data_IF_527479624739
#
_entry.id   IF_527479624739
#
_cell.length_a   1.000
_cell.length_b   1.000
_cell.length_c   1.000
_cell.angle_alpha   90.00
_cell.angle_beta   90.00
_cell.angle_gamma   90.00
#
_symmetry.space_group_name_H-M   'P 1'
#
loop_
_entity.id
_entity.type
_entity.pdbx_description
1 polymer ?
#
# COMPACT_ATOMS: atom_id res chain seq x y z
N UNK A 1 61.51 -13.35 31.78
CA UNK A 1 60.53 -13.16 32.60
C UNK A 1 59.66 -13.15 30.71
N UNK A 2 58.51 -13.87 30.91
CA UNK A 2 57.39 -13.26 30.93
C UNK A 2 56.61 -12.56 30.27
N UNK A 3 55.64 -12.03 29.30
CA UNK A 3 53.94 -13.06 28.64
C UNK A 3 54.11 -13.15 27.83
N UNK A 4 53.02 -14.22 27.58
CA UNK A 4 52.09 -14.38 26.19
C UNK A 4 50.69 -13.70 26.26
N UNK A 5 49.83 -13.56 24.82
CA UNK A 5 48.64 -13.36 25.03
C UNK A 5 48.01 -12.46 24.19
N UNK A 6 47.38 -12.58 22.97
CA UNK A 6 46.34 -12.39 22.03
C UNK A 6 45.64 -10.82 22.77
N UNK A 7 45.60 -9.95 21.90
CA UNK A 7 43.75 -9.13 21.60
C UNK A 7 43.79 -9.41 20.05
N UNK A 8 43.29 -9.79 19.23
CA UNK A 8 42.63 -9.29 18.47
C UNK A 8 41.30 -9.32 18.55
N UNK A 9 40.45 -8.07 19.01
CA UNK A 9 39.34 -7.82 19.19
C UNK A 9 39.56 -6.21 18.83
N UNK A 10 40.03 -5.51 18.22
CA UNK A 10 40.73 -4.74 17.29
C UNK A 10 39.29 -4.37 15.73
N UNK A 11 39.22 -5.29 15.85
CA UNK A 11 38.17 -6.11 14.53
C UNK A 11 36.99 -5.82 14.69
N UNK A 12 36.34 -5.14 16.09
CA UNK A 12 34.90 -5.27 16.03
C UNK A 12 33.87 -4.19 16.29
N UNK A 13 35.02 -3.27 16.95
CA UNK A 13 34.14 -1.89 17.52
C UNK A 13 34.00 -0.87 16.66
N UNK A 14 34.69 -0.55 15.45
CA UNK A 14 34.87 0.10 14.16
C UNK A 14 33.60 0.10 13.30
N UNK A 15 33.00 -0.90 13.44
CA UNK A 15 31.73 -1.70 12.43
C UNK A 15 30.25 -1.41 13.27
N UNK A 16 30.24 -0.61 14.26
CA UNK A 16 28.95 -0.66 14.55
C UNK A 16 28.28 1.27 14.56
N UNK A 17 29.65 1.83 14.51
CA UNK A 17 29.20 3.38 14.08
C UNK A 17 28.71 2.89 12.73
N UNK A 18 28.14 2.02 11.96
CA UNK A 18 27.65 2.27 10.23
C UNK A 18 26.44 2.07 10.57
N UNK A 19 25.48 1.67 11.47
CA UNK A 19 23.73 1.36 11.24
C UNK A 19 23.00 2.42 11.56
N UNK A 20 23.59 3.12 11.03
CA UNK A 20 22.50 4.44 10.63
C UNK A 20 22.78 4.77 9.23
N UNK A 21 22.39 3.92 8.46
CA UNK A 21 21.46 3.53 7.53
C UNK A 21 20.38 4.50 8.01
N UNK A 22 20.69 6.22 7.22
CA UNK A 22 19.79 6.77 7.28
C UNK A 22 18.77 6.36 5.97
N UNK A 23 17.88 5.85 6.30
CA UNK A 23 16.63 5.88 5.82
C UNK A 23 15.82 6.81 5.37
N UNK A 24 15.75 7.71 4.24
CA UNK A 24 15.13 9.02 4.12
C UNK A 24 14.21 9.12 4.78
N UNK A 25 13.91 9.30 5.75
CA UNK A 25 12.73 9.50 6.64
C UNK A 25 12.43 11.12 6.44
N UNK A 26 11.39 11.10 5.41
CA UNK A 26 10.90 12.32 5.62
C UNK A 26 10.10 13.20 6.72
N UNK A 27 11.27 13.80 7.39
CA UNK A 27 10.65 14.21 9.06
C UNK A 27 9.86 15.28 8.63
N UNK A 28 8.87 15.39 9.42
CA UNK A 28 8.10 16.28 9.98
C UNK A 28 8.68 17.73 10.34
N UNK A 29 7.97 19.11 9.09
CA UNK A 29 8.86 20.63 9.87
C UNK A 29 7.90 21.17 10.71
N UNK A 30 8.34 20.81 11.86
CA UNK A 30 7.42 21.09 13.22
C UNK A 30 7.86 22.78 13.77
N UNK A 31 9.20 23.02 13.23
CA UNK A 31 9.39 23.89 13.25
C UNK A 31 8.53 25.11 13.09
N UNK A 32 7.94 25.34 12.14
CA UNK A 32 6.55 26.22 12.29
C UNK A 32 5.61 26.62 12.54
N UNK A 33 5.45 25.26 13.45
CA UNK A 33 3.91 25.22 14.53
C UNK A 33 4.50 25.74 15.63
N UNK A 34 5.88 25.70 16.01
CA UNK A 34 6.71 25.79 17.77
C UNK A 34 6.15 27.91 17.87
N UNK A 35 5.55 28.38 16.94
CA UNK A 35 5.26 29.81 17.47
C UNK A 35 4.07 30.30 18.07
N UNK A 36 3.03 29.46 18.87
CA UNK A 36 1.79 29.19 19.58
C UNK A 36 1.99 29.85 20.96
N UNK A 37 2.50 30.69 21.48
CA UNK A 37 2.10 31.26 22.72
C UNK A 37 1.70 30.60 23.46
N UNK A 38 1.67 30.49 24.78
CA UNK A 38 1.14 29.52 25.85
C UNK A 38 1.10 27.98 25.63
N UNK A 39 1.89 27.47 24.82
CA UNK A 39 2.04 25.64 24.53
C UNK A 39 0.59 24.84 24.07
N UNK A 40 -0.42 25.88 23.30
CA UNK A 40 -1.47 24.99 22.99
C UNK A 40 -1.07 25.35 21.10
N UNK A 41 -0.36 24.44 20.27
CA UNK A 41 -0.45 24.69 19.34
C UNK A 41 -2.34 24.64 18.63
N UNK A 42 -2.39 25.30 17.80
CA UNK A 42 -3.23 26.07 16.70
C UNK A 42 -2.92 25.54 15.54
N UNK A 43 -3.75 24.72 14.84
CA UNK A 43 -3.72 24.23 13.81
C UNK A 43 -4.52 24.71 12.96
N UNK A 44 -4.27 25.02 11.49
CA UNK A 44 -5.25 25.27 10.18
C UNK A 44 -6.35 23.87 10.30
N UNK A 45 -7.32 24.17 9.72
CA UNK A 45 -8.66 23.21 9.39
C UNK A 45 -8.29 22.53 7.97
N UNK A 46 -7.42 22.80 6.86
CA UNK A 46 -7.51 22.38 5.57
C UNK A 46 -6.63 20.72 5.67
N UNK A 47 -7.37 20.35 5.04
CA UNK A 47 -6.97 18.98 4.53
C UNK A 47 -5.90 18.37 4.25
N UNK A 48 -4.53 18.41 4.53
CA UNK A 48 -3.56 17.98 3.52
C UNK A 48 -3.01 16.73 3.94
N UNK A 49 -3.42 15.44 3.91
CA UNK A 49 -3.12 14.24 4.85
C UNK A 49 -1.50 14.08 4.77
N UNK A 50 -1.42 14.00 5.20
CA UNK A 50 0.35 12.51 6.07
C UNK A 50 0.04 11.81 6.78
N UNK A 51 1.23 10.88 5.97
CA UNK A 51 0.81 9.55 7.16
C UNK A 51 1.97 9.59 7.96
N UNK A 52 1.97 9.49 9.27
CA UNK A 52 3.02 8.74 10.04
C UNK A 52 3.60 7.75 10.40
N UNK A 53 4.62 7.56 11.21
CA UNK A 53 5.55 6.43 11.09
C UNK A 53 4.59 5.53 12.29
N UNK A 54 3.80 5.87 12.76
CA UNK A 54 2.54 4.77 13.33
C UNK A 54 1.77 4.42 12.63
N UNK A 55 1.38 4.37 11.43
CA UNK A 55 0.69 3.99 10.15
C UNK A 55 -0.58 5.23 10.51
N UNK A 56 -0.46 5.85 10.97
CA UNK A 56 -1.63 6.93 11.40
C UNK A 56 -1.93 7.92 10.41
N UNK A 57 -3.29 8.30 9.75
CA UNK A 57 -3.06 9.22 8.65
C UNK A 57 -3.72 10.38 9.47
N UNK A 58 -2.80 11.90 8.86
CA UNK A 58 -3.02 12.78 10.10
C UNK A 58 -3.72 13.80 8.82
N UNK A 59 -5.12 14.71 9.33
CA UNK A 59 -5.60 15.74 8.75
C UNK A 59 -4.64 16.63 7.96
N UNK A 60 -3.58 16.91 8.43
CA UNK A 60 -2.58 17.89 8.17
C UNK A 60 -1.05 17.68 8.86
N UNK A 61 -0.03 18.20 8.69
CA UNK A 61 1.23 18.21 8.92
C UNK A 61 1.13 18.89 10.15
N UNK A 62 0.37 19.67 11.22
CA UNK A 62 0.44 20.65 12.14
C UNK A 62 -0.38 19.52 12.97
N UNK A 63 -1.60 18.90 12.64
CA UNK A 63 -2.20 17.56 13.63
C UNK A 63 -1.02 16.88 13.55
N UNK A 64 -0.08 16.08 12.84
CA UNK A 64 0.79 15.23 12.87
C UNK A 64 1.88 15.81 14.03
N UNK A 65 2.30 16.79 13.96
CA UNK A 65 3.31 17.40 15.00
C UNK A 65 2.62 18.07 16.53
N UNK A 66 1.33 18.10 16.41
CA UNK A 66 0.86 17.71 18.01
C UNK A 66 1.01 16.49 18.59
N UNK A 67 0.87 15.49 18.21
CA UNK A 67 1.37 14.30 18.42
C UNK A 67 2.77 14.07 18.36
N UNK A 68 3.69 14.63 17.62
CA UNK A 68 4.83 14.29 17.97
C UNK A 68 5.68 15.67 18.67
N UNK A 69 5.20 16.32 19.47
CA UNK A 69 5.05 16.83 20.95
C UNK A 69 5.09 16.12 22.01
N UNK A 70 4.38 15.31 21.85
CA UNK A 70 3.72 14.32 22.98
C UNK A 70 4.58 13.08 23.41
N UNK A 71 4.73 12.69 22.03
CA UNK A 71 5.14 11.26 21.27
C UNK A 71 6.82 11.73 20.57
N UNK A 72 8.30 11.35 21.08
CA UNK A 72 9.59 11.64 20.88
C UNK A 72 9.50 10.45 19.79
N UNK A 73 9.22 8.90 19.34
CA UNK A 73 9.19 8.43 18.75
C UNK A 73 8.45 8.63 17.42
N UNK A 74 7.73 9.41 17.07
CA UNK A 74 6.52 9.65 16.06
C UNK A 74 7.37 10.34 15.06
N UNK A 75 7.05 10.26 13.82
CA UNK A 75 7.60 11.10 12.57
C UNK A 75 6.87 11.10 11.58
N UNK A 76 6.65 12.42 10.85
CA UNK A 76 6.53 11.97 9.35
C UNK A 76 7.35 10.95 8.83
N UNK A 77 6.27 10.03 8.01
CA UNK A 77 6.35 8.80 7.18
C UNK A 77 6.85 9.73 5.73
N UNK A 78 5.90 9.91 5.65
CA UNK A 78 5.31 10.59 4.01
C UNK A 78 4.26 11.70 3.84
N UNK A 79 4.14 12.65 2.95
CA UNK A 79 3.37 12.95 2.78
C UNK A 79 1.96 12.55 2.03
N UNK A 80 0.92 12.87 1.64
CA UNK A 80 -0.46 11.89 1.38
C UNK A 80 -1.02 10.74 2.92
N UNK A 81 -1.89 10.06 2.68
CA UNK A 81 -2.50 9.04 3.52
C UNK A 81 -1.79 8.15 3.43
N UNK A 82 -1.95 7.30 4.72
CA UNK A 82 -1.06 5.82 4.94
C UNK A 82 -2.12 5.33 4.23
N UNK A 83 -1.07 4.26 3.48
CA UNK A 83 -1.89 3.02 2.36
C UNK A 83 -1.39 1.99 2.54
N UNK A 84 -2.03 0.70 2.54
CA UNK A 84 -1.21 -0.64 2.96
C UNK A 84 0.65 -1.06 2.38
N UNK A 85 0.40 -0.28 0.70
CA UNK A 85 1.70 -0.61 0.57
C UNK A 85 2.94 -0.01 0.95
N UNK A 86 3.85 -0.14 1.14
CA UNK A 86 4.55 0.77 0.99
C UNK A 86 5.51 1.98 0.05
N UNK A 87 4.64 2.58 0.16
CA UNK A 87 5.09 3.85 -0.98
C UNK A 87 6.56 4.94 -0.99
N UNK A 88 7.02 4.56 0.05
CA UNK A 88 8.08 5.39 0.66
C UNK A 88 9.66 5.97 -0.50
N UNK A 89 9.46 5.04 -1.16
CA UNK A 89 10.47 5.50 -2.76
C UNK A 89 10.20 5.83 -3.85
N UNK A 90 8.84 5.93 -3.80
CA UNK A 90 8.14 7.06 -4.62
C UNK A 90 7.40 8.12 -4.83
N UNK A 91 7.24 8.40 -3.68
CA UNK A 91 6.32 9.86 -3.10
C UNK A 91 6.99 11.04 -3.14
N UNK A 92 8.62 10.99 -3.37
CA UNK A 92 9.29 12.32 -3.91
C UNK A 92 10.55 11.96 -4.85
N UNK A 93 11.35 12.27 -5.36
CA UNK A 93 12.31 12.09 -5.61
C UNK A 93 13.20 13.25 -5.21
N UNK A 94 14.00 13.55 -4.62
CA UNK A 94 15.45 14.88 -4.31
C UNK A 94 15.50 15.99 -5.43
N UNK A 95 15.09 15.19 -6.43
CA UNK A 95 15.28 16.87 -7.81
C UNK A 95 13.85 17.08 -8.03
N UNK A 96 13.01 16.96 -7.24
CA UNK A 96 11.19 17.16 -7.39
C UNK A 96 10.87 16.58 -9.09
N UNK A 97 11.41 15.64 -9.69
CA UNK A 97 10.97 14.81 -10.60
C UNK A 97 10.36 13.23 -10.37
N UNK A 98 9.20 13.21 -11.09
CA UNK A 98 8.73 12.00 -10.85
C UNK A 98 9.78 10.66 -10.94
N UNK A 99 9.77 9.89 -10.03
CA UNK A 99 10.76 8.54 -10.14
C UNK A 99 10.05 7.51 -11.69
N UNK A 100 10.99 7.55 -12.47
CA UNK A 100 10.35 6.92 -14.07
C UNK A 100 9.87 5.34 -13.39
N UNK A 101 8.91 4.69 -13.81
CA UNK A 101 8.22 3.49 -13.81
C UNK A 101 9.08 2.04 -14.56
N UNK A 102 9.01 1.30 -13.82
CA UNK A 102 9.59 0.07 -14.81
C UNK A 102 8.19 -0.59 -15.53
N UNK A 103 8.47 -1.05 -16.74
CA UNK A 103 7.34 -1.64 -17.33
C UNK A 103 7.02 -3.13 -17.15
N UNK A 104 7.23 -3.16 -15.96
CA UNK A 104 7.37 -4.98 -15.17
C UNK A 104 5.46 -4.65 -14.74
N UNK A 105 4.86 -5.90 -15.17
CA UNK A 105 2.76 -6.37 -15.22
C UNK A 105 2.88 -6.79 -13.63
N UNK A 106 3.01 -6.68 -12.72
CA UNK A 106 2.34 -6.61 -11.09
C UNK A 106 1.30 -5.94 -11.00
N UNK A 107 0.21 -6.80 -11.14
CA UNK A 107 -0.69 -5.58 -11.04
C UNK A 107 -1.32 -5.72 -9.68
N UNK A 108 -2.02 -4.23 -9.20
CA UNK A 108 -2.70 -4.15 -8.00
C UNK A 108 -4.10 -3.57 -8.26
N UNK A 109 -4.91 -4.00 -7.78
CA UNK A 109 -6.46 -3.07 -7.42
C UNK A 109 -6.39 -2.47 -6.51
N UNK A 110 -7.01 -1.28 -6.66
CA UNK A 110 -7.40 -0.39 -5.77
C UNK A 110 -8.86 -0.24 -4.95
N UNK A 111 -8.97 0.25 -4.24
CA UNK A 111 -10.45 0.29 -3.67
C UNK A 111 -11.12 1.37 -4.74
N UNK A 112 -10.48 2.43 -5.44
CA UNK A 112 -11.66 2.52 -5.99
C UNK A 112 -12.15 1.59 -7.63
N UNK A 113 -11.50 0.47 -7.86
CA UNK A 113 -11.73 -0.38 -8.78
C UNK A 113 -10.59 -0.31 -10.07
N UNK A 114 -9.69 0.31 -9.89
CA UNK A 114 -8.58 1.00 -11.28
C UNK A 114 -7.73 -0.14 -10.90
N UNK A 115 -7.15 -1.26 -12.27
CA UNK A 115 -6.32 -1.83 -11.76
C UNK A 115 -4.80 -0.91 -11.95
N UNK A 116 -3.85 -0.91 -11.41
CA UNK A 116 -2.66 -0.18 -11.36
C UNK A 116 -1.70 -1.23 -11.62
N UNK A 117 -0.88 -0.86 -13.04
CA UNK A 117 0.02 -1.88 -13.35
C UNK A 117 1.26 -2.73 -12.78
N UNK A 118 1.64 -1.65 -11.76
CA UNK A 118 2.40 -2.04 -10.88
C UNK A 118 2.43 -1.29 -9.87
N UNK A 119 3.04 -1.80 -8.66
CA UNK A 119 3.75 -0.86 -7.14
C UNK A 119 3.83 0.69 -7.61
N UNK A 120 5.08 0.79 -8.66
CA UNK A 120 5.67 2.25 -9.00
C UNK A 120 3.93 3.07 -9.30
N UNK A 121 3.21 2.88 -9.83
CA UNK A 121 2.37 3.45 -10.61
C UNK A 121 0.95 3.92 -9.61
N UNK A 122 0.73 2.86 -8.48
CA UNK A 122 -0.05 2.71 -7.96
C UNK A 122 0.33 4.24 -6.87
N UNK A 123 2.00 3.53 -6.48
CA UNK A 123 2.24 5.49 -5.38
C UNK A 123 2.86 6.10 -5.96
N UNK A 124 2.49 6.50 -7.39
CA UNK A 124 2.54 7.64 -7.79
C UNK A 124 1.37 8.10 -7.98
N UNK A 125 0.30 7.67 -8.29
CA UNK A 125 -1.29 8.37 -8.15
C UNK A 125 -1.54 8.26 -6.72
N UNK A 126 -1.10 7.60 -5.61
CA UNK A 126 -0.86 7.86 -3.95
C UNK A 126 -0.31 9.44 -4.03
N UNK A 127 1.00 9.66 -5.01
CA UNK A 127 1.67 10.57 -4.51
C UNK A 127 1.56 12.10 -5.20
N UNK A 128 0.50 11.73 -5.92
CA UNK A 128 -0.72 12.52 -6.97
C UNK A 128 -1.97 13.37 -5.78
N UNK A 129 -2.12 12.82 -4.69
CA UNK A 129 -2.99 12.90 -4.15
C UNK A 129 -4.32 12.22 -4.65
N UNK A 130 -4.33 11.25 -4.91
CA UNK A 130 -5.48 10.21 -5.19
C UNK A 130 -5.57 9.31 -3.82
N UNK A 131 -7.22 9.62 -3.75
CA UNK A 131 -7.41 8.87 -2.19
C UNK A 131 -7.99 7.53 -2.15
N UNK A 132 -6.94 6.36 -2.79
CA UNK A 132 -6.78 4.95 -3.00
C UNK A 132 -6.10 4.08 -1.92
N UNK A 133 -6.59 2.97 -1.87
CA UNK A 133 -5.97 2.16 -1.15
C UNK A 133 -5.67 0.75 -1.62
N UNK A 134 -4.94 -0.27 -1.53
CA UNK A 134 -5.17 -1.40 -1.96
C UNK A 134 -5.99 -2.52 -1.24
N UNK A 135 -6.98 -2.50 -2.49
CA UNK A 135 -8.42 -3.54 -2.07
C UNK A 135 -8.00 -4.83 -2.51
N UNK A 136 -7.17 -5.21 -3.26
CA UNK A 136 -6.29 -6.89 -3.65
C UNK A 136 -4.97 -6.73 -4.80
N UNK A 137 -4.53 -7.90 -4.28
CA UNK A 137 -3.29 -8.06 -5.56
C UNK A 137 -4.11 -8.60 -6.56
N UNK A 138 -3.46 -8.34 -7.88
CA UNK A 138 -3.59 -9.05 -9.26
C UNK A 138 -4.51 -7.59 -9.73
N UNK A 139 -5.07 -7.74 -11.12
CA UNK A 139 -6.12 -6.90 -11.28
C UNK A 139 -7.12 -6.66 -10.50
N UNK A 140 -8.38 -5.79 -10.90
CA UNK A 140 -9.65 -5.45 -10.21
C UNK A 140 -10.08 -6.34 -11.02
N UNK A 141 -10.81 -7.44 -10.35
CA UNK A 141 -11.93 -7.84 -10.87
C UNK A 141 -13.06 -7.21 -11.34
N UNK A 142 -13.92 -6.98 -12.90
CA UNK A 142 -14.79 -7.10 -12.70
C UNK A 142 -15.69 -7.43 -12.47
N UNK A 143 -16.59 -7.40 -11.56
CA UNK A 143 -17.69 -8.09 -11.44
C UNK A 143 -18.11 -9.41 -12.84
N UNK A 144 -18.06 -10.74 -12.53
CA UNK A 144 -18.44 -11.19 -13.59
C UNK A 144 -20.04 -10.95 -13.84
N UNK A 145 -20.80 -10.20 -14.92
CA UNK A 145 -21.75 -9.83 -14.97
C UNK A 145 -22.56 -11.36 -15.75
N UNK A 146 -23.26 -11.94 -14.57
CA UNK A 146 -23.96 -13.26 -15.04
C UNK A 146 -25.12 -12.91 -15.64
N UNK A 147 -25.45 -11.98 -15.48
CA UNK A 147 -27.34 -11.49 -15.79
C UNK A 147 -27.43 -12.25 -17.10
N UNK A 148 -26.73 -11.59 -18.28
CA UNK A 148 -27.07 -12.21 -19.36
C UNK A 148 -27.19 -13.92 -19.90
N UNK A 149 -26.78 -14.60 -18.80
CA UNK A 149 -27.46 -16.06 -19.05
C UNK A 149 -28.52 -16.08 -18.41
N UNK A 150 -29.16 -16.43 -18.86
CA UNK A 150 -31.11 -16.80 -18.23
C UNK A 150 -30.68 -18.55 -18.27
N UNK A 151 -30.37 -18.98 -18.85
CA UNK A 151 -30.55 -20.53 -18.74
C UNK A 151 -29.70 -21.42 -17.26
N UNK A 152 -30.35 -22.00 -16.91
CA UNK A 152 -29.83 -22.85 -15.92
C UNK A 152 -29.43 -24.47 -16.75
N UNK A 153 -28.12 -24.76 -16.54
CA UNK A 153 -27.33 -25.68 -17.08
C UNK A 153 -26.86 -25.06 -18.66
N UNK A 154 -26.26 -24.51 -19.04
CA UNK A 154 -26.10 -24.22 -20.69
C UNK A 154 -24.87 -25.07 -20.80
N UNK A 155 -24.88 -24.93 -22.26
CA UNK A 155 -23.59 -25.70 -23.05
C UNK A 155 -22.43 -24.80 -22.95
N UNK A 156 -21.70 -24.91 -22.54
CA UNK A 156 -20.27 -24.00 -22.27
C UNK A 156 -19.29 -24.57 -22.90
N UNK A 157 -18.09 -24.06 -23.31
CA UNK A 157 -16.83 -24.08 -24.32
C UNK A 157 -15.64 -24.47 -23.11
N UNK A 158 -14.87 -25.41 -23.87
CA UNK A 158 -14.08 -26.03 -22.99
C UNK A 158 -12.48 -24.94 -23.21
N UNK A 159 -12.82 -24.20 -23.07
CA UNK A 159 -11.58 -23.32 -23.17
C UNK A 159 -11.85 -22.46 -21.59
N UNK A 160 -10.45 -22.67 -21.12
CA UNK A 160 -10.11 -23.17 -19.71
C UNK A 160 -9.30 -21.09 -19.48
N UNK A 161 -10.48 -20.93 -18.46
CA UNK A 161 -10.16 -19.32 -17.83
C UNK A 161 -10.49 -19.22 -16.39
N UNK A 162 -9.60 -19.53 -15.65
CA UNK A 162 -10.20 -20.18 -14.61
C UNK A 162 -10.74 -19.38 -13.60
N UNK A 163 -11.64 -19.67 -12.85
CA UNK A 163 -12.26 -18.32 -11.52
C UNK A 163 -11.99 -19.14 -10.24
N UNK A 164 -11.75 -18.43 -9.07
CA UNK A 164 -12.22 -18.68 -8.01
C UNK A 164 -13.58 -18.14 -6.84
N UNK A 165 -14.05 -18.92 -6.83
CA UNK A 165 -15.21 -18.56 -6.24
C UNK A 165 -15.23 -18.44 -4.94
N UNK A 166 -16.42 -17.77 -4.10
CA UNK A 166 -16.31 -17.69 -2.73
C UNK A 166 -16.26 -18.53 -2.14
N UNK A 167 -17.00 -19.94 -2.16
CA UNK A 167 -17.04 -21.38 -2.21
C UNK A 167 -15.98 -22.31 -2.06
N UNK A 168 -14.98 -21.83 -2.62
CA UNK A 168 -13.46 -22.20 -2.90
C UNK A 168 -13.02 -23.27 -4.05
N UNK A 169 -14.33 -23.18 -4.84
CA UNK A 169 -14.17 -24.10 -6.15
C UNK A 169 -13.26 -23.06 -7.12
N UNK A 170 -12.46 -24.28 -8.18
CA UNK A 170 -11.86 -23.28 -9.32
C UNK A 170 -13.32 -23.59 -10.10
N UNK A 171 -13.72 -22.62 -11.55
CA UNK A 171 -14.72 -22.90 -12.60
C UNK A 171 -13.31 -22.47 -13.62
N UNK A 172 -13.78 -23.46 -14.33
CA UNK A 172 -12.68 -23.43 -15.73
C UNK A 172 -13.06 -22.39 -16.50
N UNK A 173 -13.95 -21.85 -16.65
CA UNK A 173 -14.27 -20.35 -17.26
C UNK A 173 -15.90 -19.70 -16.79
N UNK A 174 -16.21 -18.75 -17.69
CA UNK A 174 -17.08 -17.79 -17.55
C UNK A 174 -18.30 -18.18 -16.96
N UNK A 175 -18.73 -19.42 -18.49
CA UNK A 175 -20.08 -20.27 -18.29
C UNK A 175 -20.21 -21.01 -17.27
N UNK A 176 -19.30 -21.93 -16.86
CA UNK A 176 -19.09 -22.94 -15.64
C UNK A 176 -19.52 -21.68 -14.68
N UNK A 177 -19.06 -20.95 -14.15
CA UNK A 177 -19.05 -19.87 -13.23
C UNK A 177 -20.16 -19.45 -13.09
N UNK A 178 -21.28 -18.68 -13.82
CA UNK A 178 -22.64 -18.11 -14.12
C UNK A 178 -23.51 -19.25 -14.13
N UNK A 179 -22.87 -19.96 -14.62
CA UNK A 179 -23.87 -21.46 -14.33
C UNK A 179 -24.27 -21.68 -12.50
N UNK A 180 -22.93 -21.82 -12.02
CA UNK A 180 -23.40 -22.11 -10.55
C UNK A 180 -23.77 -21.07 -9.37
N UNK A 181 -23.52 -20.13 -10.46
CA UNK A 181 -24.15 -18.33 -9.97
C UNK A 181 -25.45 -18.63 -9.78
N UNK A 182 -25.87 -18.87 -10.85
CA UNK A 182 -27.44 -19.06 -11.45
C UNK A 182 -27.84 -20.45 -10.63
N UNK A 183 -27.55 -21.78 -10.32
CA UNK A 183 -27.87 -22.25 -9.74
C UNK A 183 -28.14 -22.36 -8.36
N UNK A 184 -26.87 -21.47 -7.56
CA UNK A 184 -27.25 -20.83 -6.33
C UNK A 184 -27.93 -19.61 -6.30
N UNK A 185 -28.60 -18.94 -7.13
CA UNK A 185 -29.19 -18.28 -6.66
C UNK A 185 -28.85 -16.48 -6.38
N UNK A 186 -27.36 -16.70 -6.82
CA UNK A 186 -26.80 -15.32 -6.68
C UNK A 186 -26.04 -15.50 -5.83
N UNK A 187 -25.85 -16.43 -4.84
CA UNK A 187 -24.70 -16.66 -3.32
C UNK A 187 -24.05 -17.13 -3.41
N UNK A 188 -23.33 -17.12 -4.81
CA UNK A 188 -21.77 -17.58 -5.05
C UNK A 188 -21.43 -16.12 -5.70
N UNK A 189 -20.02 -15.93 -4.76
CA UNK A 189 -19.07 -14.28 -5.68
C UNK A 189 -17.75 -14.82 -6.29
N UNK A 190 -16.80 -14.14 -6.66
CA UNK A 190 -16.35 -14.20 -7.14
C UNK A 190 -15.02 -13.60 -6.50
N UNK A 191 -14.19 -14.32 -6.10
CA UNK A 191 -13.07 -14.28 -5.37
C UNK A 191 -11.50 -13.44 -6.07
N UNK A 192 -11.73 -14.18 -6.77
CA UNK A 192 -10.33 -13.79 -7.73
C UNK A 192 -10.28 -14.51 -8.89
N UNK A 193 -10.02 -14.04 -10.02
CA UNK A 193 -9.05 -14.81 -11.12
C UNK A 193 -8.65 -15.76 -10.95
N UNK A 194 -8.69 -16.69 -11.79
CA UNK A 194 -7.22 -17.66 -11.25
C UNK A 194 -8.03 -18.99 -10.86
N UNK A 195 -7.73 -20.24 -10.36
CA UNK A 195 -7.35 -20.98 -9.95
C UNK A 195 -7.63 -20.53 -8.16
N UNK A 196 -8.27 -21.18 -7.10
CA UNK A 196 -8.23 -21.49 -5.93
C UNK A 196 -7.13 -22.68 -5.80
#
# INVERSE_FOLDING_TARGET
MKKTRSVALLGLVLLSCLSDIVIARQRASCGVYRLAVKGQLACPRNYDPVCGTDGVTYPNQCSLCREILVRRDLDKKHDGKCVKLDCTGYLKSRSGYPVPCTLEYRPICATNGVTYTNKCAFCHAVADGLDIDMQSDGECVQQIECSKQKDVNPICTEEYDPFCGSDGNTYGNKCYFCNAVLQRRGHLFLRHRGEC
#
